data_IF_755283604719
#
_entry.id   IF_755283604719
#
_cell.length_a   1.000
_cell.length_b   1.000
_cell.length_c   1.000
_cell.angle_alpha   90.00
_cell.angle_beta   90.00
_cell.angle_gamma   90.00
#
_symmetry.space_group_name_H-M   'P 1'
#
loop_
_entity.id
_entity.type
_entity.pdbx_description
1 polymer ?
#
# COMPACT_ATOMS: atom_id res chain seq x y z
N UNK A 1 28.51 7.22 -31.66
CA UNK A 1 27.08 7.08 -31.88
C UNK A 1 25.96 7.62 -30.55
N UNK A 2 25.45 8.17 -30.04
CA UNK A 2 24.42 8.18 -28.95
C UNK A 2 23.67 7.21 -29.65
N UNK A 3 23.20 6.24 -28.57
CA UNK A 3 22.29 5.41 -28.78
C UNK A 3 20.76 6.32 -28.80
N UNK A 4 20.57 6.49 -29.99
CA UNK A 4 19.22 7.28 -30.58
C UNK A 4 17.45 6.56 -30.18
N UNK A 5 17.65 5.99 -29.06
CA UNK A 5 16.64 5.62 -28.30
C UNK A 5 16.18 6.90 -27.34
N UNK A 6 14.76 7.42 -27.77
CA UNK A 6 14.11 8.45 -27.35
C UNK A 6 14.04 7.99 -26.10
N UNK A 7 14.40 8.64 -24.93
CA UNK A 7 14.61 8.22 -23.23
C UNK A 7 13.27 8.44 -23.18
N UNK A 8 12.31 8.89 -23.82
CA UNK A 8 10.69 9.01 -23.08
C UNK A 8 9.99 7.82 -23.59
N UNK A 9 10.46 7.86 -25.18
CA UNK A 9 9.51 6.52 -25.77
C UNK A 9 9.50 4.96 -24.88
N UNK A 10 11.18 5.18 -24.20
CA UNK A 10 11.52 3.53 -23.59
C UNK A 10 11.16 3.85 -22.18
N UNK A 11 10.80 4.99 -21.59
CA UNK A 11 10.02 4.61 -20.43
C UNK A 11 8.65 5.01 -20.34
N UNK A 12 8.09 5.05 -21.92
CA UNK A 12 6.14 4.81 -21.90
C UNK A 12 6.37 3.00 -21.98
N UNK A 13 7.18 2.67 -22.62
CA UNK A 13 6.79 1.13 -23.36
C UNK A 13 7.51 0.54 -21.77
N UNK A 14 8.08 0.58 -20.82
CA UNK A 14 8.23 0.05 -19.78
C UNK A 14 6.64 0.52 -18.38
N UNK A 15 6.57 1.54 -18.79
CA UNK A 15 5.39 2.04 -17.91
C UNK A 15 3.92 0.84 -18.58
N UNK A 16 3.97 0.63 -20.03
CA UNK A 16 2.70 0.08 -20.38
C UNK A 16 3.34 -1.10 -19.84
N UNK A 17 4.23 -1.52 -19.97
CA UNK A 17 4.38 -3.26 -19.76
C UNK A 17 4.48 -3.35 -18.47
N UNK A 18 4.85 -2.80 -17.32
CA UNK A 18 4.68 -2.48 -15.99
C UNK A 18 2.77 -2.41 -15.42
N UNK A 19 2.22 -2.16 -16.18
CA UNK A 19 0.54 -1.52 -15.87
C UNK A 19 -0.27 -3.03 -16.20
N UNK A 20 0.67 -3.59 -17.51
CA UNK A 20 -0.21 -4.93 -18.17
C UNK A 20 -0.07 -6.51 -17.10
N UNK A 21 1.24 -5.97 -16.52
CA UNK A 21 2.11 -7.35 -15.58
C UNK A 21 1.25 -7.09 -14.04
N UNK A 22 1.06 -5.98 -14.28
CA UNK A 22 0.19 -5.77 -12.94
C UNK A 22 -1.30 -6.22 -12.45
N UNK A 23 -2.28 -5.95 -14.11
CA UNK A 23 -3.50 -6.31 -14.28
C UNK A 23 -3.53 -7.67 -14.68
N UNK A 24 -2.73 -8.17 -15.27
CA UNK A 24 -2.83 -9.72 -15.21
C UNK A 24 -2.50 -10.57 -13.81
N UNK A 25 -1.94 -9.82 -12.90
CA UNK A 25 -1.22 -10.26 -11.24
C UNK A 25 -2.78 -10.07 -10.50
N UNK A 26 -3.68 -8.91 -11.00
CA UNK A 26 -4.66 -8.82 -10.13
C UNK A 26 -5.99 -9.62 -10.70
N UNK A 27 -5.69 -10.13 -11.80
CA UNK A 27 -6.90 -10.94 -12.44
C UNK A 27 -7.06 -12.69 -12.54
N UNK A 28 -5.40 -12.94 -12.42
CA UNK A 28 -5.22 -14.25 -11.71
C UNK A 28 -3.87 -14.07 -10.66
N UNK A 29 -4.36 -13.94 -9.57
CA UNK A 29 -4.19 -14.60 -7.93
C UNK A 29 -3.56 -16.27 -8.20
N UNK A 30 -2.59 -16.11 -7.41
CA UNK A 30 -2.09 -17.73 -7.44
C UNK A 30 -3.07 -17.99 -6.42
N UNK A 31 -3.15 -19.58 -7.30
CA UNK A 31 -4.61 -19.93 -6.26
C UNK A 31 -4.29 -20.70 -5.16
N UNK A 32 -2.95 -21.45 -4.99
CA UNK A 32 -2.13 -21.89 -4.06
C UNK A 32 -2.30 -21.28 -2.43
N UNK A 33 -2.18 -19.74 -2.95
CA UNK A 33 -1.78 -18.96 -1.64
C UNK A 33 -3.22 -18.47 -0.99
N UNK A 34 -2.82 -17.73 0.36
CA UNK A 34 -4.33 -17.11 1.60
C UNK A 34 -4.05 -15.78 1.14
N UNK A 35 -5.46 -15.16 0.42
CA UNK A 35 -5.50 -13.99 -0.39
C UNK A 35 -5.99 -12.91 0.97
N UNK A 36 -5.69 -11.87 1.31
CA UNK A 36 -5.89 -11.02 2.90
C UNK A 36 -5.73 -9.45 2.24
N UNK A 37 -6.19 -8.38 1.86
CA UNK A 37 -5.86 -7.33 1.49
C UNK A 37 -5.44 -6.69 2.64
N UNK A 38 -4.77 -5.88 2.70
CA UNK A 38 -3.50 -4.82 3.99
C UNK A 38 -3.85 -3.28 2.93
N UNK A 39 -4.02 -2.29 3.62
CA UNK A 39 -3.71 -1.14 3.30
C UNK A 39 -3.04 -0.72 5.06
N UNK A 40 -1.88 0.42 4.38
CA UNK A 40 -1.17 0.79 5.67
C UNK A 40 -1.32 2.26 5.51
N UNK A 41 -1.61 2.85 6.94
CA UNK A 41 -2.11 4.15 7.53
C UNK A 41 -1.52 4.66 8.74
N UNK A 42 -0.86 5.96 8.98
CA UNK A 42 -0.19 6.33 10.04
C UNK A 42 -1.00 7.38 10.56
N UNK A 43 -1.19 7.48 11.79
CA UNK A 43 -2.25 8.46 12.39
C UNK A 43 -0.84 9.37 13.36
N UNK A 44 -1.05 10.73 13.33
CA UNK A 44 0.14 11.38 13.68
C UNK A 44 -0.54 11.84 15.26
N UNK A 45 0.12 12.09 16.36
CA UNK A 45 -0.10 12.30 17.90
C UNK A 45 0.92 13.35 17.51
N UNK A 46 0.23 14.59 18.23
CA UNK A 46 1.19 15.36 19.08
C UNK A 46 1.48 14.95 20.88
N UNK A 47 2.34 15.11 21.37
CA UNK A 47 3.03 14.33 22.86
C UNK A 47 3.64 15.78 22.97
N UNK A 48 2.80 16.21 24.29
CA UNK A 48 2.76 17.53 25.53
C UNK A 48 4.08 16.82 26.37
N UNK A 49 5.11 17.34 26.91
CA UNK A 49 5.74 16.71 28.07
C UNK A 49 5.88 17.91 29.21
N UNK A 50 5.58 17.88 30.16
CA UNK A 50 5.85 18.56 31.30
C UNK A 50 6.91 18.58 32.17
N UNK A 51 7.60 19.04 32.58
CA UNK A 51 9.16 19.15 33.94
C UNK A 51 8.54 18.77 35.11
N UNK A 52 9.14 17.43 35.92
CA UNK A 52 8.75 17.21 37.48
C UNK A 52 10.24 17.94 37.48
N UNK A 53 10.19 18.46 38.90
CA UNK A 53 11.60 19.38 39.45
C UNK A 53 11.93 18.09 40.68
N UNK A 54 10.92 17.41 41.42
CA UNK A 54 10.91 16.78 42.55
C UNK A 54 11.97 15.25 41.64
N UNK A 55 11.47 14.77 40.94
CA UNK A 55 11.74 13.67 39.70
C UNK A 55 12.77 14.09 39.26
N UNK A 56 13.13 14.83 39.06
CA UNK A 56 14.29 15.75 37.89
C UNK A 56 14.03 14.77 36.39
N UNK A 57 12.79 14.92 36.05
CA UNK A 57 12.31 14.28 34.98
C UNK A 57 11.60 14.98 33.91
N UNK A 58 11.33 14.73 32.56
CA UNK A 58 10.16 15.10 31.85
C UNK A 58 9.04 14.21 31.90
N UNK A 59 7.69 14.17 32.04
CA UNK A 59 6.52 13.49 32.38
C UNK A 59 5.83 13.53 30.71
N UNK A 60 5.03 13.01 30.44
CA UNK A 60 4.16 12.80 29.19
C UNK A 60 2.91 13.49 30.13
N UNK A 61 2.82 14.77 29.71
CA UNK A 61 1.68 15.62 30.26
C UNK A 61 0.10 15.17 29.23
N UNK A 62 0.15 15.45 27.81
CA UNK A 62 -0.98 15.72 26.74
C UNK A 62 -0.79 14.67 25.99
N UNK A 63 -1.68 13.70 25.25
CA UNK A 63 -1.32 13.26 23.68
C UNK A 63 -2.39 13.76 23.19
N UNK A 64 -2.33 14.94 22.06
CA UNK A 64 -3.47 14.81 21.16
C UNK A 64 -3.25 13.99 19.66
N UNK A 65 -4.31 13.64 19.58
CA UNK A 65 -4.30 12.98 18.00
C UNK A 65 -4.44 14.30 16.67
N UNK A 66 -3.44 14.59 15.99
CA UNK A 66 -3.43 15.60 15.16
C UNK A 66 -3.73 15.04 13.53
N UNK A 67 -3.93 13.96 13.41
CA UNK A 67 -4.76 13.53 12.05
C UNK A 67 -6.30 12.60 12.43
N UNK A 68 -6.44 12.08 11.31
CA UNK A 68 -7.80 11.82 10.99
C UNK A 68 -7.21 9.97 10.58
N UNK A 69 -7.74 8.93 11.40
CA UNK A 69 -7.64 7.87 10.47
C UNK A 69 -8.27 7.65 9.12
N UNK A 70 -7.31 7.59 8.09
CA UNK A 70 -8.24 7.59 6.59
C UNK A 70 -7.96 6.39 5.74
N UNK A 71 -8.40 5.64 5.27
CA UNK A 71 -8.10 4.75 4.31
C UNK A 71 -7.06 5.03 3.69
N UNK A 72 -6.19 4.33 3.45
CA UNK A 72 -4.94 4.64 1.91
C UNK A 72 -5.63 3.82 0.83
N UNK A 73 -5.25 4.62 -0.32
CA UNK A 73 -5.68 4.89 -1.39
C UNK A 73 -5.12 3.38 -2.16
N UNK A 74 -3.79 3.12 -1.46
CA UNK A 74 -3.14 1.77 -2.30
C UNK A 74 -2.99 0.50 -1.24
N UNK A 75 -3.34 -0.18 -1.99
CA UNK A 75 -3.63 -1.75 -1.06
C UNK A 75 -2.68 -2.72 -1.75
N UNK A 76 -2.13 -4.09 -0.73
CA UNK A 76 -1.64 -5.12 -1.29
C UNK A 76 -2.33 -6.26 -0.51
N UNK A 77 -2.50 -7.24 -1.49
CA UNK A 77 -2.79 -8.50 -1.00
C UNK A 77 -1.30 -9.99 -0.23
N UNK A 78 -1.53 -10.33 0.62
CA UNK A 78 -0.62 -11.27 0.88
C UNK A 78 0.18 -12.14 0.17
N UNK A 79 -0.64 -12.18 -1.02
CA UNK A 79 0.05 -12.75 -2.60
C UNK A 79 0.82 -12.29 -3.18
N UNK A 80 1.65 -11.22 -2.46
CA UNK A 80 2.67 -9.77 -3.44
C UNK A 80 2.22 -9.17 -4.21
N UNK A 81 1.03 -8.82 -4.78
CA UNK A 81 0.52 -7.63 -5.74
C UNK A 81 -0.26 -6.88 -4.77
N UNK A 82 1.27 -5.68 -5.01
CA UNK A 82 1.09 -4.91 -4.06
C UNK A 82 0.21 -3.04 -5.40
N UNK A 83 -0.09 -1.85 -4.70
CA UNK A 83 -0.38 -1.18 -5.22
C UNK A 83 -1.85 -1.01 -5.91
N UNK A 84 -2.56 -2.03 -5.35
CA UNK A 84 -3.92 -1.78 -5.88
C UNK A 84 -4.68 -1.02 -5.32
N UNK A 85 -5.81 0.31 -6.21
CA UNK A 85 -6.96 0.50 -5.78
C UNK A 85 -8.04 -0.33 -5.01
N UNK A 86 -8.14 0.24 -4.30
CA UNK A 86 -10.02 -0.42 -3.87
C UNK A 86 -10.64 -1.13 -4.54
N UNK A 87 -10.51 -0.74 -5.62
CA UNK A 87 -11.83 -1.39 -6.89
C UNK A 87 -10.75 -2.91 -7.14
N UNK A 88 -9.26 -2.43 -7.87
CA UNK A 88 -9.24 -3.63 -8.31
C UNK A 88 -8.54 -4.63 -6.87
N UNK A 89 -8.04 -3.95 -5.71
CA UNK A 89 -8.20 -5.21 -4.98
C UNK A 89 -9.35 -5.82 -4.12
N UNK A 90 -10.60 -5.47 -4.62
CA UNK A 90 -11.84 -6.23 -4.59
C UNK A 90 -12.13 -7.17 -5.78
N UNK A 91 -11.69 -6.81 -7.32
CA UNK A 91 -11.51 -7.70 -8.62
C UNK A 91 -10.36 -8.62 -8.37
N UNK A 92 -9.39 -8.71 -7.45
CA UNK A 92 -7.88 -9.65 -7.53
C UNK A 92 -8.89 -10.50 -6.08
N UNK A 93 -9.55 -10.09 -4.90
CA UNK A 93 -10.34 -11.03 -4.24
C UNK A 93 -11.36 -11.90 -4.73
N UNK A 94 -11.92 -11.12 -5.90
CA UNK A 94 -13.00 -12.00 -6.40
C UNK A 94 -12.46 -13.38 -7.18
N UNK A 95 -11.59 -12.84 -7.76
CA UNK A 95 -10.94 -13.55 -8.68
C UNK A 95 -10.41 -15.00 -8.19
N UNK A 96 -9.49 -14.81 -7.24
CA UNK A 96 -9.16 -15.88 -6.11
C UNK A 96 -9.83 -16.33 -5.73
N UNK A 97 -11.38 -16.19 -5.33
CA UNK A 97 -12.71 -16.62 -5.08
C UNK A 97 -12.82 -18.06 -5.91
N UNK A 98 -12.95 -17.29 -7.03
CA UNK A 98 -13.44 -18.16 -8.00
C UNK A 98 -12.49 -19.30 -8.52
N UNK A 99 -11.26 -19.16 -8.46
CA UNK A 99 -10.27 -20.12 -8.82
C UNK A 99 -9.91 -21.24 -7.67
N UNK A 100 -10.31 -21.02 -6.28
CA UNK A 100 -10.48 -22.05 -5.07
C UNK A 100 -11.79 -22.82 -5.42
N UNK A 101 -12.74 -22.54 -6.00
CA UNK A 101 -13.94 -23.33 -6.09
C UNK A 101 -13.65 -24.11 -7.36
N UNK A 102 -13.04 -23.77 -7.75
CA UNK A 102 -12.42 -25.43 -8.99
C UNK A 102 -11.48 -26.39 -8.82
#
# INVERSE_FOLDING_TARGET
>A
MSDERDPEATLDEWKETMQAEHAEAIANPDPDEDHHIEGVTQVSHRVTFEYDPDADSLERDEIERVDELTDPELLSCACDVRGMTPEEAREHIRAARESADE
#
